data_IF_724072178905
#
_entry.id   IF_724072178905
#
_cell.length_a   1.000
_cell.length_b   1.000
_cell.length_c   1.000
_cell.angle_alpha   90.00
_cell.angle_beta   90.00
_cell.angle_gamma   90.00
#
_symmetry.space_group_name_H-M   'P 1'
#
loop_
_entity.id
_entity.type
_entity.pdbx_description
1 polymer ?
#
# COMPACT_ATOMS: atom_id res chain seq x y z
N UNK A 1 -39.41 6.33 18.67
CA UNK A 1 -38.18 7.16 18.54
C UNK A 1 -37.45 5.60 17.81
N UNK A 2 -37.42 5.81 16.61
CA UNK A 2 -36.13 4.98 15.73
C UNK A 2 -35.03 5.28 16.46
N UNK A 3 -34.16 5.15 16.92
CA UNK A 3 -32.97 4.71 17.56
C UNK A 3 -32.07 4.41 16.59
N UNK A 4 -31.40 5.63 15.37
CA UNK A 4 -30.40 4.88 14.65
C UNK A 4 -29.20 4.12 15.09
N UNK A 5 -29.12 3.06 14.89
CA UNK A 5 -27.94 2.30 14.92
C UNK A 5 -27.46 2.97 14.66
N UNK A 6 -26.22 3.59 15.01
CA UNK A 6 -24.87 4.00 13.77
C UNK A 6 -24.20 2.90 13.98
N UNK A 7 -23.96 1.92 12.63
CA UNK A 7 -23.08 2.03 12.28
C UNK A 7 -21.87 2.07 12.63
N UNK A 8 -20.89 1.72 13.18
CA UNK A 8 -19.67 2.64 13.46
C UNK A 8 -18.54 1.46 12.68
N UNK A 9 -18.45 1.10 11.67
CA UNK A 9 -17.51 0.60 10.76
C UNK A 9 -16.53 0.68 10.79
N UNK A 10 -15.26 0.16 11.11
CA UNK A 10 -13.95 0.40 10.94
C UNK A 10 -13.02 0.13 9.88
N UNK A 11 -11.93 0.59 9.74
CA UNK A 11 -11.21 -0.23 8.58
C UNK A 11 -9.81 0.19 9.49
N UNK A 12 -9.26 -1.33 8.80
CA UNK A 12 -7.87 -2.25 9.16
C UNK A 12 -7.25 -2.02 8.04
N UNK A 13 -6.15 -2.12 8.24
CA UNK A 13 -4.81 -2.09 7.16
C UNK A 13 -3.59 -2.74 7.22
N UNK A 14 -2.93 -2.95 6.78
CA UNK A 14 -1.84 -3.42 7.34
C UNK A 14 -0.97 -2.56 6.47
N UNK A 15 0.35 -2.49 7.27
CA UNK A 15 1.80 -1.45 7.07
C UNK A 15 2.31 -1.17 5.88
N UNK A 16 2.08 -2.36 5.21
CA UNK A 16 2.60 -2.17 3.46
C UNK A 16 2.00 -1.38 2.86
N UNK A 17 0.88 -0.33 3.43
CA UNK A 17 -0.43 0.69 3.13
C UNK A 17 0.86 1.70 2.59
N UNK A 18 2.02 2.08 3.50
CA UNK A 18 2.50 3.30 2.97
C UNK A 18 2.19 4.73 3.56
N UNK A 19 0.69 3.90 4.71
CA UNK A 19 -0.14 5.62 4.44
C UNK A 19 1.30 6.80 5.35
N UNK A 20 0.69 7.51 5.78
CA UNK A 20 1.52 9.07 5.97
C UNK A 20 0.63 8.66 7.32
N UNK A 21 1.26 9.04 8.64
CA UNK A 21 0.78 8.57 9.79
C UNK A 21 -0.58 9.47 10.12
N UNK A 22 -0.22 11.05 9.44
CA UNK A 22 -1.34 11.86 9.57
C UNK A 22 -2.82 11.72 9.61
N UNK A 23 -2.31 10.42 8.11
CA UNK A 23 -3.57 10.30 7.74
C UNK A 23 -4.82 9.06 7.74
N UNK A 24 -3.81 8.26 8.52
CA UNK A 24 -4.14 6.89 10.02
C UNK A 24 -4.47 7.70 11.18
N UNK A 25 -4.18 8.79 11.75
CA UNK A 25 -4.49 9.01 13.07
C UNK A 25 -5.96 9.97 12.38
N UNK A 26 -6.03 10.94 11.21
CA UNK A 26 -7.08 11.52 10.84
C UNK A 26 -8.48 10.50 10.49
N UNK A 27 -8.26 9.76 9.87
CA UNK A 27 -9.19 8.49 9.23
C UNK A 27 -9.56 7.28 10.52
N UNK A 28 -8.58 7.45 11.55
CA UNK A 28 -9.15 6.09 12.50
C UNK A 28 -8.69 5.06 11.93
N UNK A 29 -7.77 4.71 10.84
CA UNK A 29 -7.74 3.46 10.70
C UNK A 29 -7.07 2.72 10.99
N UNK A 30 -6.85 1.57 11.76
CA UNK A 30 -6.25 0.58 12.57
C UNK A 30 -4.99 0.30 11.07
N UNK A 31 -3.86 -0.09 11.59
CA UNK A 31 -2.79 -0.56 10.90
C UNK A 31 -1.95 -1.94 11.46
N UNK A 32 -2.00 -2.94 11.22
CA UNK A 32 -1.62 -4.44 11.70
C UNK A 32 0.25 -4.02 10.73
N UNK A 33 1.29 -3.97 11.85
CA UNK A 33 2.58 -4.20 11.18
C UNK A 33 2.79 -5.27 10.96
N UNK A 34 3.71 -5.64 9.47
CA UNK A 34 4.73 -6.47 9.32
C UNK A 34 5.85 -6.22 9.91
N UNK A 35 6.43 -7.38 9.58
CA UNK A 35 8.15 -7.51 9.99
C UNK A 35 8.93 -7.56 8.78
N UNK A 36 10.38 -6.79 9.02
CA UNK A 36 11.34 -6.55 8.17
C UNK A 36 12.55 -7.63 9.12
N UNK A 37 13.83 -8.03 8.66
CA UNK A 37 14.89 -8.31 9.18
C UNK A 37 16.36 -8.05 8.00
N UNK A 38 17.26 -7.72 8.97
CA UNK A 38 18.71 -7.80 7.95
C UNK A 38 19.62 -8.77 9.10
N UNK A 39 19.69 -10.19 8.03
CA UNK A 39 20.15 -10.77 8.58
C UNK A 39 19.38 -12.21 9.94
N UNK A 40 19.61 -12.06 11.08
CA UNK A 40 19.00 -12.21 12.37
C UNK A 40 18.29 -11.10 12.84
N UNK A 41 18.68 -10.04 12.45
CA UNK A 41 17.90 -8.78 13.05
C UNK A 41 16.81 -8.71 13.16
N UNK A 42 15.26 -8.63 13.05
CA UNK A 42 14.51 -8.42 13.35
C UNK A 42 13.90 -7.02 13.54
N UNK A 43 12.85 -6.36 13.05
CA UNK A 43 12.17 -5.56 13.40
C UNK A 43 10.58 -5.07 13.21
N UNK A 44 9.82 -4.66 13.61
CA UNK A 44 8.67 -4.15 13.71
C UNK A 44 8.38 -3.07 13.05
N UNK A 45 7.87 -3.14 11.69
CA UNK A 45 7.76 -1.80 10.81
C UNK A 45 6.32 -0.63 11.56
N UNK A 46 7.10 0.40 11.21
CA UNK A 46 6.21 1.48 11.92
C UNK A 46 6.53 1.77 13.27
N UNK A 47 7.25 0.80 14.02
CA UNK A 47 7.58 0.90 15.68
C UNK A 47 8.55 0.46 15.65
N UNK A 48 9.77 -0.43 14.95
CA UNK A 48 11.07 -0.01 15.40
C UNK A 48 12.03 0.77 15.09
N UNK A 49 12.19 0.85 13.97
CA UNK A 49 12.94 2.41 13.47
C UNK A 49 11.85 3.14 11.84
N UNK A 50 12.40 4.33 11.93
CA UNK A 50 11.76 5.19 10.82
C UNK A 50 12.21 4.95 9.85
N UNK A 51 11.04 5.52 8.90
CA UNK A 51 11.79 5.23 7.58
C UNK A 51 13.50 5.08 6.92
N UNK A 52 13.59 6.82 7.79
CA UNK A 52 14.68 7.20 7.57
C UNK A 52 16.18 6.56 7.89
N UNK A 53 15.66 5.90 9.20
CA UNK A 53 16.47 4.52 9.63
C UNK A 53 16.69 3.61 9.27
N UNK A 54 15.82 3.11 8.57
CA UNK A 54 15.50 1.62 7.91
C UNK A 54 16.28 1.93 6.27
N UNK A 55 16.55 2.82 5.56
CA UNK A 55 16.72 3.59 4.19
C UNK A 55 18.45 3.61 4.63
N UNK A 56 18.95 4.35 6.02
CA UNK A 56 20.35 4.53 6.06
C UNK A 56 20.79 2.90 6.31
N UNK A 57 20.13 2.01 7.13
CA UNK A 57 20.31 0.71 7.26
C UNK A 57 20.34 -0.10 5.79
N UNK A 58 19.59 -0.03 5.04
CA UNK A 58 19.72 -0.46 3.86
C UNK A 58 20.88 -0.04 2.97
N UNK A 59 21.41 1.27 3.35
CA UNK A 59 22.52 1.53 2.75
C UNK A 59 24.04 1.19 3.30
N UNK A 60 23.69 0.66 4.54
CA UNK A 60 24.90 0.23 4.98
C UNK A 60 24.93 -1.53 5.14
N UNK A 61 24.13 -2.18 4.66
CA UNK A 61 24.45 -3.21 5.50
C UNK A 61 24.40 -4.23 3.84
N UNK A 62 24.98 -5.02 4.12
CA UNK A 62 26.09 -6.48 2.89
C UNK A 62 24.93 -7.33 2.47
N UNK A 63 23.19 -7.13 3.31
CA UNK A 63 22.29 -8.19 2.67
C UNK A 63 21.08 -7.43 2.73
N UNK A 64 20.05 -7.97 1.87
CA UNK A 64 18.90 -7.36 1.41
C UNK A 64 18.25 -7.39 2.64
N UNK A 65 17.43 -6.54 3.14
CA UNK A 65 16.16 -7.11 4.21
C UNK A 65 14.91 -7.90 3.76
N UNK A 66 14.98 -8.70 4.61
CA UNK A 66 13.47 -9.88 4.05
C UNK A 66 12.34 -9.40 5.06
N UNK A 67 11.03 -9.71 4.46
CA UNK A 67 9.60 -9.20 5.26
C UNK A 67 9.35 -10.58 5.48
N UNK A 68 8.02 -10.13 6.54
CA UNK A 68 7.10 -11.23 7.00
C UNK A 68 5.84 -10.89 7.09
N UNK A 69 4.78 -11.32 7.01
CA UNK A 69 3.71 -11.67 7.63
C UNK A 69 3.12 -11.15 8.58
N UNK A 70 2.38 -10.37 8.93
CA UNK A 70 1.79 -10.51 10.17
C UNK A 70 1.01 -12.11 11.02
N UNK A 71 1.23 -12.18 11.78
CA UNK A 71 0.78 -13.51 12.54
C UNK A 71 -1.40 -13.29 13.17
N UNK A 72 -1.93 -14.22 12.43
CA UNK A 72 -3.68 -13.89 12.82
C UNK A 72 -3.13 -13.06 14.31
N UNK A 73 -2.75 -13.45 15.74
CA UNK A 73 -3.06 -12.86 16.31
C UNK A 73 -2.95 -11.67 16.75
N UNK A 74 -2.20 -10.53 15.82
CA UNK A 74 -1.86 -9.81 15.51
C UNK A 74 -2.75 -8.94 15.30
N UNK A 75 -3.25 -9.30 14.30
CA UNK A 75 -4.74 -8.87 13.46
C UNK A 75 -6.20 -9.24 14.61
N UNK A 76 -5.96 -10.11 15.35
CA UNK A 76 -7.10 -10.34 16.59
C UNK A 76 -6.85 -9.55 17.43
N UNK A 77 -5.84 -8.92 18.04
CA UNK A 77 -5.29 -7.92 19.06
C UNK A 77 -5.95 -6.85 18.56
N UNK A 78 -6.00 -6.06 17.16
CA UNK A 78 -6.34 -5.19 16.80
C UNK A 78 -7.67 -4.88 16.66
N UNK A 79 -8.53 -5.97 16.13
CA UNK A 79 -9.63 -6.57 16.09
C UNK A 79 -10.23 -5.78 17.68
N UNK A 80 -10.21 -6.82 18.78
CA UNK A 80 -10.54 -6.51 19.69
C UNK A 80 -10.17 -4.96 20.41
N UNK A 81 -9.28 -4.32 19.64
CA UNK A 81 -8.60 -3.38 20.37
C UNK A 81 -9.71 -2.27 19.84
N UNK A 82 -9.98 -2.16 18.72
CA UNK A 82 -11.05 -1.99 17.79
C UNK A 82 -12.72 -1.64 18.70
N UNK A 83 -13.14 -2.76 18.89
CA UNK A 83 -14.38 -3.56 19.26
C UNK A 83 -14.28 -2.58 20.69
N UNK A 84 -13.52 -3.23 21.83
CA UNK A 84 -13.35 -2.02 22.85
C UNK A 84 -13.70 -0.66 22.81
N UNK A 85 -13.76 -0.43 21.66
CA UNK A 85 -13.70 1.35 21.30
C UNK A 85 -14.71 1.38 20.60
N UNK A 86 -15.79 0.22 20.58
CA UNK A 86 -17.12 0.81 20.27
C UNK A 86 -17.51 0.09 18.52
N UNK A 87 -16.86 -0.36 17.78
CA UNK A 87 -16.76 -1.01 16.65
C UNK A 87 -17.72 -1.53 16.78
N UNK A 88 -18.63 -1.88 15.66
CA UNK A 88 -19.76 -2.96 15.40
C UNK A 88 -19.13 -3.83 14.39
N UNK A 89 -18.28 -3.15 13.43
CA UNK A 89 -17.71 -3.91 12.67
C UNK A 89 -16.65 -3.74 12.22
N UNK A 90 -15.58 -4.54 11.66
CA UNK A 90 -14.29 -3.88 10.61
C UNK A 90 -14.50 -4.53 9.31
N UNK A 91 -13.87 -3.38 8.48
CA UNK A 91 -14.11 -4.16 7.13
C UNK A 91 -11.86 -3.96 6.63
N UNK A 92 -10.91 -4.38 6.29
CA UNK A 92 -9.64 -4.75 6.55
C UNK A 92 -9.66 -4.33 4.57
N UNK A 93 -8.55 -4.06 4.54
CA UNK A 93 -8.30 -3.45 3.30
C UNK A 93 -7.00 -4.01 3.09
N UNK A 94 -6.35 -5.25 3.07
CA UNK A 94 -4.81 -6.07 2.75
C UNK A 94 -4.38 -6.09 1.71
N UNK A 95 -2.94 -5.90 2.04
CA UNK A 95 -2.21 -6.20 0.99
C UNK A 95 -2.36 -7.27 -0.08
N UNK A 96 -1.85 -7.56 -1.37
CA UNK A 96 -2.49 -8.19 -2.20
C UNK A 96 -1.80 -9.72 -1.55
N UNK A 97 -3.21 -10.47 -2.10
CA UNK A 97 -2.93 -12.06 -1.75
C UNK A 97 -2.29 -12.54 -2.46
N UNK A 98 -1.34 -12.18 -3.73
CA UNK A 98 -0.72 -12.80 -4.59
C UNK A 98 0.95 -12.42 -4.27
N UNK A 99 0.94 -11.49 -3.50
CA UNK A 99 2.30 -10.51 -3.00
C UNK A 99 2.85 -11.23 -1.13
N UNK A 100 1.61 -11.30 -0.75
CA UNK A 100 1.55 -11.46 0.37
C UNK A 100 1.13 -12.66 1.51
N UNK A 101 1.02 -13.54 2.02
CA UNK A 101 0.19 -14.14 3.23
C UNK A 101 -0.75 -13.41 4.06
N UNK A 102 -0.06 -11.62 4.15
CA UNK A 102 -1.25 -11.24 5.28
C UNK A 102 -2.30 -11.08 5.13
N UNK A 103 -3.27 -11.39 4.18
CA UNK A 103 -4.43 -11.93 4.14
C UNK A 103 -5.42 -12.68 4.43
N UNK A 104 -4.14 -13.83 4.34
CA UNK A 104 -4.94 -15.49 4.90
C UNK A 104 -4.52 -15.16 6.66
N UNK A 105 -3.26 -14.22 6.74
CA UNK A 105 -3.44 -14.21 8.84
C UNK A 105 -4.98 -13.46 9.14
N UNK A 106 -5.32 -12.02 8.59
CA UNK A 106 -6.45 -11.54 8.62
C UNK A 106 -7.60 -11.93 8.49
N UNK A 107 -7.63 -13.31 7.66
CA UNK A 107 -8.91 -13.71 7.68
C UNK A 107 -8.67 -15.23 8.12
N UNK A 108 -7.97 -15.79 9.12
CA UNK A 108 -7.35 -16.68 10.06
C UNK A 108 -8.50 -15.75 11.67
N UNK A 109 -8.11 -14.70 11.53
CA UNK A 109 -7.98 -13.53 12.79
C UNK A 109 -9.63 -13.86 12.87
N UNK A 110 -10.17 -13.34 11.82
CA UNK A 110 -11.90 -12.96 10.99
C UNK A 110 -12.60 -13.94 11.73
N UNK A 111 -11.97 -15.28 11.31
CA UNK A 111 -13.03 -16.38 11.90
C UNK A 111 -12.64 -17.07 13.37
N UNK A 112 -11.81 -16.42 13.85
CA UNK A 112 -11.88 -16.63 15.14
C UNK A 112 -12.85 -15.70 16.34
N UNK A 113 -12.78 -14.52 15.70
CA UNK A 113 -14.13 -13.94 16.13
C UNK A 113 -15.47 -13.73 16.17
N UNK A 114 -15.46 -14.57 15.12
CA UNK A 114 -16.78 -15.10 14.90
C UNK A 114 -17.77 -15.16 15.72
N UNK A 115 -19.03 -14.48 15.67
CA UNK A 115 -20.23 -14.28 17.18
C UNK A 115 -19.33 -13.05 17.68
N UNK A 116 -18.43 -12.40 18.06
CA UNK A 116 -18.24 -11.41 19.16
C UNK A 116 -18.06 -10.24 18.46
N UNK A 117 -17.45 -9.79 16.79
CA UNK A 117 -17.42 -8.88 16.10
C UNK A 117 -17.74 -9.26 14.40
N UNK A 118 -17.94 -8.51 13.66
CA UNK A 118 -18.44 -8.85 12.40
C UNK A 118 -16.77 -8.36 11.77
N UNK A 119 -15.97 -9.64 11.07
CA UNK A 119 -14.93 -8.95 10.13
C UNK A 119 -15.41 -9.23 8.74
N UNK A 120 -15.20 -8.15 7.84
CA UNK A 120 -15.06 -8.71 6.46
C UNK A 120 -13.58 -8.32 5.64
N UNK A 121 -12.67 -9.43 5.17
CA UNK A 121 -11.58 -8.79 4.73
C UNK A 121 -11.54 -8.95 2.70
N UNK A 122 -11.08 -7.73 2.37
CA UNK A 122 -11.16 -7.91 1.41
C UNK A 122 -9.38 -7.35 0.86
N UNK A 123 -9.30 -8.38 -0.57
CA UNK A 123 -8.03 -8.19 -0.97
C UNK A 123 -7.87 -6.57 -1.81
N UNK A 124 -6.99 -5.65 -1.37
CA UNK A 124 -6.84 -5.07 -1.85
C UNK A 124 -6.23 -5.29 -3.55
N UNK A 125 -5.76 -6.26 -4.01
CA UNK A 125 -4.92 -6.23 -5.30
C UNK A 125 -3.88 -5.75 -5.41
N UNK A 126 -3.32 -4.87 -4.74
CA UNK A 126 -2.34 -3.86 -4.61
C UNK A 126 -1.22 -3.77 -3.50
N UNK A 127 -0.45 -2.76 -3.77
CA UNK A 127 0.41 -2.53 -2.74
C UNK A 127 0.79 -1.17 -2.55
N UNK A 128 1.48 -1.14 -1.30
CA UNK A 128 2.05 0.73 -1.06
C UNK A 128 0.71 1.27 -0.87
N UNK A 129 0.62 2.81 -1.54
CA UNK A 129 -0.25 3.38 -1.33
C UNK A 129 -1.99 3.21 -2.45
N UNK A 130 -1.41 2.38 -3.26
CA UNK A 130 -2.77 1.40 -3.88
C UNK A 130 -3.21 1.11 -3.20
N UNK A 131 -2.91 -0.16 -1.88
CA UNK A 131 -3.59 -0.43 -0.86
C UNK A 131 -4.00 1.19 -0.14
N UNK A 132 -3.24 1.34 0.59
CA UNK A 132 -3.49 2.44 1.22
C UNK A 132 -4.59 3.67 0.98
N UNK A 133 -4.45 4.51 -0.11
CA UNK A 133 -5.65 5.33 -0.52
C UNK A 133 -7.08 4.48 -0.63
N UNK A 134 -7.01 3.27 -0.96
CA UNK A 134 -8.68 2.70 -0.53
C UNK A 134 -8.62 2.51 0.27
N UNK A 135 -7.82 1.89 1.31
CA UNK A 135 -8.18 2.28 3.12
C UNK A 135 -8.52 3.70 3.58
N UNK A 136 -8.03 4.89 2.95
CA UNK A 136 -9.13 6.57 3.43
C UNK A 136 -10.07 6.44 2.56
N UNK A 137 -10.46 5.72 1.19
CA UNK A 137 -11.54 6.12 0.92
C UNK A 137 -12.74 5.37 1.06
N UNK A 138 -12.25 4.31 1.48
CA UNK A 138 -13.86 3.31 2.51
C UNK A 138 -13.71 3.64 3.77
N UNK A 139 -12.57 4.53 4.53
CA UNK A 139 -12.23 5.09 5.66
C UNK A 139 -13.63 6.17 6.36
N UNK A 140 -13.60 7.40 4.84
CA UNK A 140 -14.33 8.66 4.79
C UNK A 140 -15.64 8.11 4.43
N UNK A 141 -15.94 6.82 4.08
CA UNK A 141 -17.71 6.04 3.49
C UNK A 141 -17.89 5.89 4.99
N UNK A 142 -17.14 5.24 5.55
CA UNK A 142 -17.24 4.49 6.99
C UNK A 142 -17.73 5.84 8.34
N UNK A 143 -17.07 6.36 7.93
CA UNK A 143 -17.01 7.89 8.87
C UNK A 143 -18.90 8.13 8.60
N UNK A 144 -19.02 8.48 6.86
CA UNK A 144 -20.19 9.18 6.93
C UNK A 144 -21.35 8.06 7.17
N UNK A 145 -21.63 7.05 8.05
CA UNK A 145 -22.38 6.31 8.39
C UNK A 145 -23.01 5.63 7.47
N UNK A 146 -22.20 4.58 6.81
CA UNK A 146 -22.40 3.36 5.85
C UNK A 146 -22.20 2.36 6.97
N UNK A 147 -23.23 1.36 6.18
CA UNK A 147 -23.45 0.05 6.65
C UNK A 147 -22.30 -0.66 6.29
N UNK A 148 -21.96 -1.46 7.35
CA UNK A 148 -20.67 -3.04 7.20
C UNK A 148 -20.77 -3.24 5.75
N UNK A 149 -21.42 -3.52 4.65
CA UNK A 149 -22.12 -4.27 3.52
C UNK A 149 -21.87 -3.62 2.83
N UNK A 150 -21.88 -1.55 2.95
CA UNK A 150 -21.62 -0.62 1.86
C UNK A 150 -19.93 -0.41 2.04
N UNK A 151 -20.07 -0.53 2.73
CA UNK A 151 -18.17 -0.21 3.01
C UNK A 151 -17.40 -1.26 2.48
N UNK A 152 -17.69 -2.96 2.71
CA UNK A 152 -17.07 -4.22 1.63
C UNK A 152 -17.25 -3.93 0.50
N UNK A 153 -18.53 -3.47 0.02
CA UNK A 153 -18.90 -3.49 -1.42
C UNK A 153 -17.87 -2.28 -2.26
N UNK A 154 -17.65 -0.74 -1.32
CA UNK A 154 -16.66 0.49 -2.11
C UNK A 154 -15.48 -0.41 -1.63
N UNK A 155 -14.94 -0.98 -0.81
CA UNK A 155 -13.95 -1.28 -0.37
C UNK A 155 -13.25 -2.28 -1.78
N UNK A 156 -14.02 -3.42 -2.28
CA UNK A 156 -14.00 -3.94 -3.37
C UNK A 156 -13.81 -3.52 -5.34
N UNK A 157 -15.09 -2.25 -4.87
CA UNK A 157 -14.79 -1.35 -5.84
C UNK A 157 -14.00 -0.51 -6.67
N UNK A 158 -13.24 0.15 -4.95
CA UNK A 158 -11.62 0.67 -4.98
C UNK A 158 -10.64 0.03 -5.56
N UNK A 159 -10.45 -0.95 -4.48
CA UNK A 159 -9.82 -2.10 -5.40
C UNK A 159 -9.52 -2.20 -6.48
N UNK A 160 -10.83 -2.42 -7.21
CA UNK A 160 -10.66 -2.76 -8.75
C UNK A 160 -10.88 -1.60 -9.63
N UNK A 161 -10.52 -0.88 -9.09
CA UNK A 161 -10.11 1.20 -9.77
C UNK A 161 -9.05 1.37 -9.36
N UNK A 162 -8.07 0.72 -8.40
CA UNK A 162 -6.63 1.23 -8.16
C UNK A 162 -5.84 0.83 -9.45
N UNK A 163 -4.88 1.87 -9.62
CA UNK A 163 -3.47 1.80 -10.07
C UNK A 163 -2.13 2.16 -9.92
N UNK A 164 -1.47 1.42 -9.66
CA UNK A 164 -0.07 1.74 -9.12
C UNK A 164 1.25 1.85 -10.35
N UNK A 165 1.53 2.27 -10.38
CA UNK A 165 2.75 2.49 -11.24
C UNK A 165 4.37 2.69 -10.54
N UNK A 166 5.34 1.84 -10.67
CA UNK A 166 6.59 2.58 -9.75
C UNK A 166 7.64 2.20 -11.02
N UNK A 167 9.04 3.44 -10.83
CA UNK A 167 9.68 3.16 -11.35
C UNK A 167 11.00 2.60 -10.41
N UNK A 168 11.82 2.09 -10.77
CA UNK A 168 12.70 1.47 -9.96
C UNK A 168 13.83 2.16 -10.42
N UNK A 169 14.87 1.64 -9.85
CA UNK A 169 16.36 1.78 -10.06
C UNK A 169 17.30 0.56 -10.23
N UNK A 170 16.73 -0.58 -9.66
CA UNK A 170 17.15 -1.52 -10.14
C UNK A 170 15.97 -3.02 -10.10
N UNK A 171 15.71 -4.06 -10.50
CA UNK A 171 14.74 -5.77 -10.39
C UNK A 171 15.74 -6.44 -9.17
N UNK A 172 16.98 -6.16 -8.91
CA UNK A 172 17.48 -7.18 -7.82
C UNK A 172 16.45 -7.63 -6.87
N UNK A 173 16.31 -6.30 -6.32
CA UNK A 173 15.14 -6.63 -4.50
C UNK A 173 13.72 -7.10 -5.02
N UNK A 174 13.26 -6.90 -6.36
CA UNK A 174 12.28 -7.82 -6.84
C UNK A 174 12.32 -9.23 -6.83
N UNK A 175 14.08 -9.35 -7.55
CA UNK A 175 14.15 -10.96 -7.26
C UNK A 175 14.56 -11.46 -6.95
N UNK A 176 15.41 -10.83 -5.55
CA UNK A 176 15.91 -11.50 -4.36
C UNK A 176 14.56 -12.07 -3.71
N UNK A 177 13.84 -11.20 -3.85
CA UNK A 177 12.60 -11.16 -2.80
C UNK A 177 11.36 -12.12 -3.43
N UNK A 178 11.49 -12.46 -4.35
CA UNK A 178 10.53 -13.22 -5.10
C UNK A 178 9.74 -12.52 -5.51
N UNK A 179 9.30 -11.26 -5.98
CA UNK A 179 8.28 -10.80 -5.68
C UNK A 179 7.93 -9.96 -6.97
N UNK A 180 8.74 -10.34 -7.97
CA UNK A 180 9.20 -9.91 -9.63
C UNK A 180 8.09 -9.80 -10.34
N UNK A 181 7.14 -10.90 -10.21
CA UNK A 181 6.45 -11.01 -11.02
C UNK A 181 6.27 -11.66 -12.88
N UNK A 182 5.86 -10.70 -13.51
CA UNK A 182 5.73 -10.56 -15.16
C UNK A 182 7.17 -10.06 -15.24
N UNK A 183 7.20 -9.01 -14.38
CA UNK A 183 8.46 -8.21 -14.70
C UNK A 183 10.30 -8.57 -15.11
N UNK A 184 9.86 -10.10 -14.39
CA UNK A 184 10.80 -10.98 -14.75
C UNK A 184 11.40 -10.42 -16.37
N UNK A 185 10.92 -10.07 -17.41
CA UNK A 185 10.98 -10.42 -18.96
C UNK A 185 12.34 -9.00 -19.18
N UNK A 186 12.44 -8.39 -18.15
CA UNK A 186 13.25 -7.05 -17.86
C UNK A 186 14.78 -7.64 -17.76
N UNK A 187 14.99 -8.79 -16.82
CA UNK A 187 16.03 -9.80 -16.64
C UNK A 187 16.99 -9.85 -17.36
N UNK A 188 16.44 -9.87 -19.09
CA UNK A 188 17.08 -10.52 -20.30
C UNK A 188 17.82 -8.89 -20.59
N UNK A 189 17.85 -7.49 -20.37
CA UNK A 189 17.88 -6.75 -20.98
C UNK A 189 19.45 -6.34 -19.97
N UNK A 190 20.25 -5.90 -21.17
CA UNK A 190 21.63 -5.88 -21.14
C UNK A 190 21.96 -4.32 -20.82
N UNK A 191 21.23 -3.22 -21.61
CA UNK A 191 21.01 -2.06 -21.31
C UNK A 191 20.65 -1.48 -20.42
N UNK A 192 21.37 -0.14 -19.64
CA UNK A 192 20.87 0.58 -18.73
C UNK A 192 19.88 1.17 -18.96
N UNK A 193 18.39 0.74 -18.22
CA UNK A 193 17.30 1.32 -18.08
C UNK A 193 17.17 1.98 -16.92
N UNK A 194 15.75 2.36 -16.89
CA UNK A 194 14.97 2.73 -15.54
C UNK A 194 13.68 1.73 -15.75
N UNK A 195 13.66 0.74 -15.29
CA UNK A 195 12.54 -0.38 -14.99
C UNK A 195 11.08 0.66 -14.78
N UNK A 196 9.37 0.13 -15.13
CA UNK A 196 8.70 0.68 -15.04
C UNK A 196 7.87 -0.58 -14.59
N UNK A 197 7.07 -1.02 -13.52
CA UNK A 197 6.62 -1.87 -12.83
C UNK A 197 5.14 -1.20 -12.98
N UNK A 198 4.11 -2.23 -12.92
CA UNK A 198 2.41 -1.75 -12.58
C UNK A 198 2.28 -3.13 -11.39
N UNK A 199 0.77 -2.63 -10.83
CA UNK A 199 0.84 -3.55 -10.31
C UNK A 199 -0.56 -3.99 -11.07
N UNK A 200 -0.89 -5.16 -11.67
CA UNK A 200 -1.75 -5.46 -12.21
C UNK A 200 -2.24 -7.01 -11.75
N UNK A 201 -3.48 -7.16 -11.76
CA UNK A 201 -3.80 -8.21 -10.96
C UNK A 201 -3.45 -8.99 -9.53
N UNK A 202 -3.14 -7.95 -9.02
CA UNK A 202 -2.72 -8.13 -7.45
C UNK A 202 -0.89 -8.45 -7.87
N UNK A 203 -0.48 -8.44 -8.48
CA UNK A 203 0.96 -8.88 -9.26
C UNK A 203 1.63 -7.83 -9.53
N UNK A 204 3.12 -8.21 -9.71
CA UNK A 204 4.35 -6.85 -9.83
C UNK A 204 4.23 -7.37 -11.46
N UNK A 205 3.82 -6.25 -12.55
CA UNK A 205 4.07 -6.65 -13.81
C UNK A 205 4.99 -5.71 -14.86
N UNK A 206 5.65 -6.37 -16.05
CA UNK A 206 6.11 -5.21 -16.81
C UNK A 206 5.47 -3.91 -16.90
N UNK A 207 5.80 -2.61 -16.43
CA UNK A 207 4.67 -1.36 -16.94
C UNK A 207 5.74 -0.78 -17.71
N UNK A 208 6.78 -1.06 -18.61
CA UNK A 208 7.47 -0.20 -19.14
C UNK A 208 8.64 0.08 -19.41
N UNK A 209 9.46 0.66 -20.24
CA UNK A 209 11.08 0.93 -20.33
C UNK A 209 11.46 2.25 -20.13
N UNK A 210 12.09 2.77 -18.91
CA UNK A 210 12.78 4.58 -19.48
C UNK A 210 14.14 4.35 -19.69
N UNK A 211 14.48 5.41 -20.59
CA UNK A 211 16.77 5.27 -21.01
C UNK A 211 17.22 6.47 -19.62
N UNK A 212 16.12 7.38 -19.29
CA UNK A 212 16.72 8.04 -18.44
C UNK A 212 15.59 8.78 -16.90
N UNK A 213 16.17 9.08 -15.54
CA UNK A 213 14.64 9.00 -14.66
C UNK A 213 13.61 10.17 -15.01
N UNK A 214 14.27 11.40 -15.98
CA UNK A 214 13.27 12.61 -16.18
C UNK A 214 12.35 11.69 -16.89
N UNK A 215 12.77 11.25 -18.17
CA UNK A 215 11.60 10.16 -19.02
C UNK A 215 10.43 9.46 -18.35
N UNK A 216 11.18 8.82 -17.20
CA UNK A 216 10.26 8.05 -16.30
C UNK A 216 9.46 8.89 -15.54
N UNK A 217 10.00 10.43 -14.98
CA UNK A 217 9.10 10.93 -14.51
C UNK A 217 7.78 11.23 -14.95
N UNK A 218 8.69 11.26 -16.47
CA UNK A 218 7.38 12.19 -17.61
C UNK A 218 6.12 10.99 -18.02
N UNK A 219 6.94 9.60 -17.60
CA UNK A 219 6.23 7.83 -18.19
C UNK A 219 4.56 8.48 -17.05
N UNK A 220 5.71 8.36 -15.65
CA UNK A 220 4.60 8.46 -14.24
C UNK A 220 3.46 9.67 -14.43
N UNK A 221 4.05 10.41 -15.09
CA UNK A 221 2.89 11.88 -15.33
C UNK A 221 1.57 11.87 -16.43
N UNK A 222 2.43 11.00 -17.54
CA UNK A 222 1.77 10.48 -18.74
C UNK A 222 0.51 9.43 -18.34
N UNK A 223 0.90 8.55 -17.52
CA UNK A 223 0.10 7.05 -17.01
C UNK A 223 -1.51 7.63 -16.05
N UNK A 224 -0.38 8.92 -15.27
CA UNK A 224 -2.41 9.41 -14.74
C UNK A 224 -3.09 10.23 -15.66
N UNK A 225 -2.33 10.77 -16.57
CA UNK A 225 -3.36 11.65 -17.80
C UNK A 225 -4.13 10.99 -18.61
N UNK A 226 -3.27 9.64 -19.20
CA UNK A 226 -3.97 8.86 -19.83
C UNK A 226 -5.08 7.98 -19.16
N UNK A 227 -5.25 7.98 -17.82
CA UNK A 227 -6.15 7.31 -17.30
C UNK A 227 -7.84 8.10 -17.36
N UNK A 228 -7.62 9.59 -17.69
CA UNK A 228 -8.54 10.24 -17.94
C UNK A 228 -9.17 10.80 -16.70
N UNK A 229 -10.27 10.69 -15.84
CA UNK A 229 -10.92 11.05 -14.64
C UNK A 229 -10.17 10.12 -13.99
N UNK A 230 -9.07 10.26 -12.29
CA UNK A 230 -8.82 10.26 -11.75
C UNK A 230 -9.31 10.59 -10.00
N UNK A 231 -8.99 10.01 -9.12
CA UNK A 231 -9.49 10.36 -7.65
C UNK A 231 -8.25 9.69 -6.92
N UNK A 232 -8.29 10.24 -5.56
CA UNK A 232 -7.40 9.42 -4.46
C UNK A 232 -5.87 9.71 -5.27
N UNK A 233 -5.13 10.51 -5.95
CA UNK A 233 -3.78 10.50 -6.65
C UNK A 233 -2.89 10.74 -5.03
N UNK A 234 -1.74 9.78 -5.47
CA UNK A 234 -0.56 9.75 -4.59
C UNK A 234 0.77 9.65 -5.26
N UNK A 235 1.66 9.83 -4.53
CA UNK A 235 2.63 9.94 -5.16
C UNK A 235 4.09 9.04 -3.62
N UNK A 236 4.46 8.36 -4.32
CA UNK A 236 5.39 7.51 -3.44
C UNK A 236 7.23 7.49 -3.42
N UNK A 237 7.95 7.32 -2.66
CA UNK A 237 8.86 8.03 -2.77
C UNK A 237 9.80 6.96 -1.76
N UNK A 238 11.32 6.45 -2.21
CA UNK A 238 12.04 5.98 -1.45
C UNK A 238 13.69 6.91 -1.67
N UNK A 239 13.53 7.62 -0.76
CA UNK A 239 14.95 8.75 -1.08
C UNK A 239 14.71 9.39 -1.79
N UNK A 240 14.02 10.10 -2.74
CA UNK A 240 13.83 10.71 -4.02
C UNK A 240 13.90 12.43 -3.83
N UNK A 241 14.76 13.14 -4.55
CA UNK A 241 14.50 14.12 -4.01
C UNK A 241 13.94 15.32 -5.29
N UNK A 242 13.65 14.43 -6.35
CA UNK A 242 13.42 14.65 -7.95
C UNK A 242 11.52 14.22 -8.38
N UNK A 243 10.99 13.60 -6.78
CA UNK A 243 9.11 13.81 -6.24
C UNK A 243 8.96 15.35 -6.55
N UNK A 244 9.13 16.02 -6.19
CA UNK A 244 8.77 17.62 -6.34
C UNK A 244 8.61 18.21 -7.62
N UNK A 245 9.43 17.51 -8.69
CA UNK A 245 9.17 17.81 -10.59
C UNK A 245 7.89 16.97 -10.50
N UNK A 246 7.66 15.91 -10.04
CA UNK A 246 6.66 14.79 -10.75
C UNK A 246 5.12 15.54 -10.06
N UNK A 247 5.15 16.08 -8.54
CA UNK A 247 4.41 16.55 -7.72
C UNK A 247 3.95 18.05 -9.17
N UNK A 248 5.04 18.73 -9.37
CA UNK A 248 4.37 20.12 -9.74
C UNK A 248 4.42 19.50 -11.07
N UNK A 249 4.13 18.64 -11.73
CA UNK A 249 4.03 18.28 -13.71
C UNK A 249 2.16 17.80 -13.16
N UNK A 250 2.02 17.25 -12.14
CA UNK A 250 1.03 16.33 -11.64
C UNK A 250 -0.29 17.07 -11.73
N UNK A 251 0.09 18.73 -10.54
CA UNK A 251 -0.52 19.33 -10.02
C UNK A 251 -1.43 20.72 -11.28
N UNK A 252 -0.49 20.52 -12.32
CA UNK A 252 -0.91 21.57 -13.69
C UNK A 252 -2.18 20.87 -14.43
N UNK A 253 -2.52 19.42 -13.96
CA UNK A 253 -3.43 18.81 -14.59
C UNK A 253 -5.12 17.93 -13.28
N UNK A 254 -4.12 17.81 -11.96
CA UNK A 254 -4.86 17.39 -11.03
C UNK A 254 -5.03 18.39 -10.33
N UNK A 255 -6.29 18.81 -9.49
CA UNK A 255 -6.59 19.81 -8.87
C UNK A 255 -6.87 19.57 -7.08
N UNK A 256 -7.45 18.37 -6.94
CA UNK A 256 -7.06 17.97 -5.75
C UNK A 256 -5.80 17.45 -4.88
N UNK A 257 -5.92 17.32 -4.37
CA UNK A 257 -4.73 17.57 -3.14
C UNK A 257 -4.18 15.97 -3.33
N UNK A 258 -2.75 16.02 -4.22
CA UNK A 258 -1.82 15.39 -4.54
C UNK A 258 -1.25 14.50 -2.64
N UNK A 259 -1.58 13.08 -2.43
CA UNK A 259 -0.89 12.69 -1.16
C UNK A 259 0.56 12.50 -1.81
N UNK A 260 1.32 12.83 -1.00
CA UNK A 260 2.89 12.22 -1.14
C UNK A 260 3.31 11.32 0.14
N UNK A 261 3.60 10.06 0.09
CA UNK A 261 3.99 9.04 0.84
C UNK A 261 5.43 8.56 0.87
N UNK A 262 6.00 8.23 2.18
CA UNK A 262 7.46 7.61 1.67
C UNK A 262 7.25 5.79 1.74
N UNK A 263 7.92 5.27 0.91
CA UNK A 263 8.02 3.94 0.72
C UNK A 263 8.71 3.40 1.68
N UNK A 264 8.34 2.75 2.93
CA UNK A 264 8.38 2.48 3.75
C UNK A 264 9.00 1.45 3.91
N UNK A 265 9.72 0.01 5.04
CA UNK A 265 10.57 -1.01 5.15
C UNK A 265 10.04 -2.36 4.63
N UNK A 266 8.58 -2.09 4.33
CA UNK A 266 7.87 -3.37 3.97
C UNK A 266 8.17 -3.39 2.38
N UNK A 267 7.77 -2.72 1.50
CA UNK A 267 7.69 -2.23 0.05
C UNK A 267 8.72 -2.02 -0.29
N UNK A 268 9.74 -1.08 0.53
CA UNK A 268 11.53 -0.55 -0.01
C UNK A 268 12.24 -2.33 0.24
N UNK A 269 11.70 -3.43 0.82
CA UNK A 269 12.48 -4.50 0.89
C UNK A 269 12.61 -4.92 -0.45
N UNK A 270 11.48 -4.50 -1.00
CA UNK A 270 11.35 -5.54 -2.44
C UNK A 270 11.48 -4.18 -3.47
N UNK A 271 11.37 -3.24 -3.67
CA UNK A 271 11.60 -1.87 -4.35
C UNK A 271 12.83 -1.59 -4.77
N UNK A 272 13.60 -1.48 -3.60
CA UNK A 272 15.04 -0.63 -3.09
C UNK A 272 15.04 0.88 -3.40
N UNK A 273 15.94 1.87 -2.93
CA UNK A 273 16.05 2.94 -2.58
C UNK A 273 16.07 3.46 -4.29
N UNK A 274 15.84 5.04 -4.10
CA UNK A 274 15.45 5.51 -5.89
C UNK A 274 13.87 5.37 -6.42
N UNK A 275 13.02 4.33 -5.69
CA UNK A 275 11.50 3.86 -6.38
C UNK A 275 10.77 4.99 -6.01
N UNK A 276 10.44 5.59 -7.41
CA UNK A 276 9.35 6.67 -7.31
C UNK A 276 7.78 6.03 -7.93
N UNK A 277 6.54 6.40 -7.93
CA UNK A 277 5.67 5.80 -8.26
C UNK A 277 4.39 7.05 -8.00
N UNK A 278 3.02 6.30 -8.55
CA UNK A 278 1.82 6.63 -8.44
C UNK A 278 1.14 5.93 -7.87
N UNK A 279 -0.27 6.00 -7.41
CA UNK A 279 -1.58 5.40 -7.07
C UNK A 279 -2.28 6.25 -7.30
N UNK A 280 -3.20 5.75 -7.60
CA UNK A 280 -4.71 6.51 -8.10
C UNK A 280 -6.21 5.40 -7.92
N UNK A 281 -7.04 6.20 -8.35
CA UNK A 281 -8.46 5.39 -8.81
C UNK A 281 -8.85 5.50 -9.66
N UNK A 282 -9.23 5.35 -10.79
CA UNK A 282 -9.84 5.67 -11.92
C UNK A 282 -11.22 5.41 -11.76
N UNK A 283 -11.82 6.13 -12.45
CA UNK A 283 -13.54 6.68 -12.00
C UNK A 283 -14.56 6.20 -12.89
#
# INVERSE_FOLDING_TARGET
EFRRVLFRSRIVTDSACDLPQHLVDQHGIGVVPLSFRFGDEEFIDRQSLTVAQFWERCSSSPVLPETAAPSPGQFEAEFRRLASQGATGIVVVSLSSELSATMQSAELAAKSLSGDISVRVVDSRSASMGQGITAVAVAKLAASGASLDEVERAARDYASRARVWGVLDTLENLKKGGRIGGAKAFLATTLSIKPVIEIRNGKVEEGGRQRTRSKALAFLGAKVREAGHVSNLAILQAQCTDFHDLVNDLKASYRDDIVVGDIGPIIGSHTGSGTIGVAYHVD
#
